data_IF_172391718237
#
_entry.id   IF_172391718237
#
_cell.length_a   1.000
_cell.length_b   1.000
_cell.length_c   1.000
_cell.angle_alpha   90.00
_cell.angle_beta   90.00
_cell.angle_gamma   90.00
#
_symmetry.space_group_name_H-M   'P 1'
#
loop_
_entity.id
_entity.type
_entity.pdbx_description
1 polymer ?
#
# COMPACT_ATOMS: atom_id res chain seq x y z
N UNK A 1 -29.57 -18.13 -1.52
CA UNK A 1 -28.50 -18.75 -1.82
C UNK A 1 -27.42 -18.09 -1.80
N UNK A 2 -26.59 -18.15 -0.29
CA UNK A 2 -25.39 -17.47 -0.77
C UNK A 2 -24.18 -18.16 -1.42
N UNK A 3 -23.74 -16.85 -2.41
CA UNK A 3 -22.77 -16.82 -2.89
C UNK A 3 -21.79 -17.20 -1.53
N UNK A 4 -21.32 -18.11 -1.41
CA UNK A 4 -19.43 -18.28 0.04
C UNK A 4 -18.93 -17.32 -1.12
N UNK A 5 -18.38 -16.34 0.02
CA UNK A 5 -17.42 -15.75 -0.51
C UNK A 5 -15.99 -17.04 -0.77
N UNK A 6 -15.23 -16.66 -1.60
CA UNK A 6 -14.20 -17.45 -2.03
C UNK A 6 -12.98 -17.38 -0.75
N UNK A 7 -13.03 -18.38 -0.25
CA UNK A 7 -11.81 -17.64 1.08
C UNK A 7 -10.18 -17.23 0.01
N UNK A 8 -10.08 -16.50 -0.67
CA UNK A 8 -8.93 -15.99 -1.18
C UNK A 8 -7.97 -15.48 -0.52
N UNK A 9 -7.13 -16.21 -0.46
CA UNK A 9 -5.67 -15.85 0.55
C UNK A 9 -4.76 -14.36 0.37
N UNK A 10 -4.93 -13.44 0.96
CA UNK A 10 -4.70 -12.30 0.70
C UNK A 10 -2.82 -12.08 0.39
N UNK A 11 -2.83 -11.14 -0.65
CA UNK A 11 -1.92 -11.47 -1.31
C UNK A 11 -1.17 -10.16 -1.09
N UNK A 12 -1.86 -8.76 -0.28
CA UNK A 12 -1.35 -7.76 0.06
C UNK A 12 -1.77 -7.71 1.09
N UNK A 13 -0.49 -6.91 2.54
CA UNK A 13 -0.69 -7.08 3.45
C UNK A 13 -0.46 -5.20 3.77
N UNK A 14 -2.01 -4.71 4.28
CA UNK A 14 -1.78 -3.33 4.67
C UNK A 14 -1.77 -3.14 5.55
N UNK A 15 -0.64 -2.73 6.35
CA UNK A 15 -0.43 -2.63 7.85
C UNK A 15 -0.40 -0.93 8.20
N UNK A 16 -0.41 -0.20 9.14
CA UNK A 16 -0.61 1.02 9.64
C UNK A 16 -0.13 1.14 11.16
N UNK A 17 0.03 2.12 11.72
CA UNK A 17 0.40 2.34 13.18
C UNK A 17 -0.50 3.05 13.86
N UNK A 18 -1.72 3.35 13.97
CA UNK A 18 -2.71 4.06 14.26
C UNK A 18 -3.79 4.11 13.18
N UNK A 19 -5.10 3.42 14.13
CA UNK A 19 -6.31 3.47 13.21
C UNK A 19 -6.83 4.94 12.75
N UNK A 20 -6.13 6.12 13.01
CA UNK A 20 -6.38 7.13 12.69
C UNK A 20 -5.29 7.41 10.80
N UNK A 21 -4.75 6.14 10.74
CA UNK A 21 -3.96 6.81 9.27
C UNK A 21 -4.84 5.57 8.66
N UNK A 22 -5.85 4.84 9.04
CA UNK A 22 -6.83 4.39 7.72
C UNK A 22 -7.56 5.07 7.09
N UNK A 23 -7.66 6.52 7.58
CA UNK A 23 -8.24 7.46 6.70
C UNK A 23 -7.64 7.92 5.14
N UNK A 24 -6.18 7.71 5.36
CA UNK A 24 -5.69 7.09 4.42
C UNK A 24 -5.41 6.22 3.19
N UNK A 25 -5.22 4.97 3.94
CA UNK A 25 -4.86 3.56 4.26
C UNK A 25 -5.96 3.34 3.13
N UNK A 26 -7.61 3.28 3.44
CA UNK A 26 -8.33 2.94 2.43
C UNK A 26 -8.60 3.55 1.42
N UNK A 27 -7.93 4.38 1.09
CA UNK A 27 -7.44 4.04 -0.62
C UNK A 27 -6.71 3.34 -1.58
N UNK A 28 -5.76 2.85 -0.41
CA UNK A 28 -5.06 1.36 -0.76
C UNK A 28 -6.07 0.53 -0.91
N UNK A 29 -7.13 0.27 0.12
CA UNK A 29 -7.85 -0.96 0.06
C UNK A 29 -9.10 -0.75 -1.08
N UNK A 30 -9.32 1.01 -1.23
CA UNK A 30 -10.30 0.54 -1.82
C UNK A 30 -9.82 0.48 -3.75
N UNK A 31 -8.55 0.74 -3.92
CA UNK A 31 -7.51 0.62 -5.08
C UNK A 31 -7.77 -1.00 -5.68
N UNK A 32 -6.59 -1.50 -4.47
CA UNK A 32 -6.93 -3.23 -4.51
C UNK A 32 -8.48 -3.85 -4.93
N UNK A 33 -9.05 -3.63 -4.21
CA UNK A 33 -10.48 -3.99 -4.41
C UNK A 33 -10.82 -4.09 -6.37
N UNK A 34 -10.96 -2.56 -6.44
CA UNK A 34 -11.21 -2.29 -7.65
C UNK A 34 -10.41 -3.19 -9.13
N UNK A 35 -8.99 -3.19 -8.67
CA UNK A 35 -7.99 -4.24 -9.32
C UNK A 35 -8.19 -5.49 -9.44
N UNK A 36 -8.94 -5.83 -8.48
CA UNK A 36 -9.00 -7.71 -8.03
C UNK A 36 -8.14 -8.38 -6.98
N UNK A 37 -8.11 -7.60 -6.16
CA UNK A 37 -6.30 -7.73 -5.70
C UNK A 37 -7.07 -8.47 -4.49
N UNK A 38 -6.61 -9.62 -3.39
CA UNK A 38 -7.34 -9.83 -2.02
C UNK A 38 -5.93 -9.30 -1.27
N UNK A 39 -6.59 -8.49 -0.04
CA UNK A 39 -5.62 -8.63 0.72
C UNK A 39 -6.19 -8.23 2.70
N UNK A 40 -5.23 -8.23 3.12
CA UNK A 40 -5.86 -8.12 4.67
C UNK A 40 -5.25 -6.25 4.98
N UNK A 41 -5.53 -6.28 6.15
CA UNK A 41 -5.36 -5.19 6.84
C UNK A 41 -5.68 -4.82 8.39
N UNK A 42 -4.10 -4.05 9.16
CA UNK A 42 -4.23 -4.48 10.40
C UNK A 42 -3.33 -3.07 10.79
N UNK A 43 -3.62 -2.65 12.00
CA UNK A 43 -3.28 -2.04 13.06
C UNK A 43 -1.78 -2.30 13.81
N UNK A 44 -0.48 -2.23 13.60
CA UNK A 44 0.77 -2.73 14.05
C UNK A 44 1.94 -1.49 14.09
N UNK A 45 1.41 -1.11 15.18
CA UNK A 45 2.86 0.19 15.72
C UNK A 45 3.77 -0.50 16.06
N UNK A 46 4.53 0.54 15.15
CA UNK A 46 6.38 0.42 15.47
C UNK A 46 6.59 0.41 16.90
N UNK A 47 6.08 1.49 17.25
CA UNK A 47 6.62 1.97 18.65
C UNK A 47 5.72 1.12 19.74
N UNK A 48 4.65 1.07 19.68
CA UNK A 48 3.90 0.54 20.52
C UNK A 48 3.65 -0.93 20.61
N UNK A 49 4.21 -1.52 19.87
CA UNK A 49 3.71 -2.80 19.28
C UNK A 49 4.61 -3.62 18.71
N UNK A 50 6.02 -2.90 19.21
CA UNK A 50 6.79 -4.48 18.64
C UNK A 50 7.10 -5.43 17.91
N UNK A 51 7.01 -5.94 19.01
CA UNK A 51 6.84 -7.66 18.75
C UNK A 51 6.02 -8.01 17.84
N UNK A 52 4.72 -7.53 17.91
CA UNK A 52 3.16 -7.62 16.66
C UNK A 52 3.94 -7.20 14.95
N UNK A 53 4.55 -6.27 15.08
CA UNK A 53 4.88 -6.02 13.72
C UNK A 53 6.03 -6.69 13.94
N UNK A 54 6.84 -7.26 14.24
CA UNK A 54 7.86 -8.63 13.58
C UNK A 54 7.12 -9.57 13.64
N UNK A 55 6.51 -10.08 14.28
CA UNK A 55 5.58 -11.43 14.17
C UNK A 55 5.00 -11.37 13.04
N UNK A 56 4.16 -10.01 12.39
CA UNK A 56 3.46 -9.71 11.13
C UNK A 56 4.40 -9.85 10.15
N UNK A 57 5.49 -8.78 10.13
CA UNK A 57 6.83 -8.96 9.04
C UNK A 57 6.89 -10.72 8.96
N UNK A 58 7.48 -11.33 9.89
CA UNK A 58 7.99 -12.70 9.75
C UNK A 58 7.24 -13.89 9.34
N UNK A 59 5.83 -13.89 9.41
CA UNK A 59 4.66 -14.85 9.29
C UNK A 59 4.29 -14.31 8.49
N UNK A 60 4.60 -13.15 7.26
CA UNK A 60 3.59 -12.75 6.17
C UNK A 60 4.02 -13.36 5.07
N UNK A 61 4.90 -14.19 4.57
CA UNK A 61 4.96 -14.88 3.52
C UNK A 61 4.75 -16.36 3.64
N UNK A 62 4.31 -16.70 5.04
CA UNK A 62 3.52 -18.26 5.46
C UNK A 62 1.86 -17.71 4.77
N UNK A 63 1.52 -17.02 4.89
CA UNK A 63 -0.03 -16.83 5.03
C UNK A 63 -0.47 -16.08 3.63
N UNK A 64 1.07 -16.00 2.54
CA UNK A 64 0.52 -16.21 1.04
C UNK A 64 0.73 -14.32 0.77
N UNK A 65 1.33 -13.34 1.42
CA UNK A 65 1.33 -12.14 1.11
C UNK A 65 2.62 -12.05 0.03
N UNK A 66 2.59 -10.98 -0.66
CA UNK A 66 3.28 -11.11 -1.63
C UNK A 66 4.12 -9.33 -1.79
N UNK A 67 3.34 -8.65 -1.23
CA UNK A 67 3.58 -7.50 -0.97
C UNK A 67 3.15 -6.52 0.59
N UNK A 68 3.87 -5.77 1.00
CA UNK A 68 3.33 -5.39 2.13
C UNK A 68 3.39 -3.69 1.72
N UNK A 69 2.26 -3.27 2.27
CA UNK A 69 1.83 -1.67 1.95
C UNK A 69 1.83 -1.39 3.45
N UNK A 70 2.87 -0.31 3.76
CA UNK A 70 2.79 0.22 5.46
C UNK A 70 2.75 1.61 5.19
N UNK A 71 1.66 1.89 6.02
CA UNK A 71 1.37 3.88 6.34
C UNK A 71 1.53 4.12 7.33
N UNK A 72 2.68 5.26 7.86
CA UNK A 72 2.43 5.72 8.78
C UNK A 72 2.70 7.21 8.55
N UNK A 73 2.32 8.11 9.89
CA UNK A 73 2.71 9.71 9.80
C UNK A 73 3.57 9.81 11.17
N UNK A 74 4.32 10.88 10.53
CA UNK A 74 5.41 11.93 12.10
C UNK A 74 6.93 10.94 11.96
N UNK A 75 7.15 10.36 12.56
CA UNK A 75 8.34 9.96 12.94
C UNK A 75 7.95 7.88 12.38
N UNK A 76 7.72 8.20 11.04
CA UNK A 76 7.10 6.97 10.10
C UNK A 76 7.80 5.94 10.27
N UNK A 77 8.54 5.53 11.28
CA UNK A 77 9.87 4.03 10.99
C UNK A 77 8.79 2.76 10.79
N UNK A 78 8.19 2.83 10.76
CA UNK A 78 6.73 1.71 10.63
C UNK A 78 7.26 0.69 9.32
N UNK A 79 7.52 1.14 8.19
CA UNK A 79 7.81 0.78 6.92
C UNK A 79 9.29 0.11 6.53
N UNK A 80 10.49 1.00 7.36
CA UNK A 80 11.23 0.76 7.46
C UNK A 80 11.47 -0.71 8.55
N UNK A 81 11.08 -0.73 9.81
CA UNK A 81 11.03 -1.75 10.90
C UNK A 81 10.56 -3.14 10.04
N UNK A 82 9.01 -3.04 9.54
CA UNK A 82 9.02 -3.74 8.71
C UNK A 82 9.44 -4.48 7.62
N UNK A 83 10.32 -3.72 6.75
CA UNK A 83 11.15 -4.60 5.98
C UNK A 83 12.65 -4.41 6.34
N UNK A 84 12.95 -4.83 7.41
CA UNK A 84 14.23 -5.32 8.08
C UNK A 84 13.72 -6.36 8.54
N UNK A 85 12.54 -6.84 8.58
CA UNK A 85 12.02 -8.33 9.21
C UNK A 85 11.76 -9.43 8.28
N UNK A 86 11.05 -8.85 6.85
CA UNK A 86 10.47 -9.88 5.93
C UNK A 86 11.97 -9.69 4.60
N UNK A 87 11.55 -10.56 3.75
CA UNK A 87 11.96 -10.27 2.57
C UNK A 87 11.34 -9.79 1.15
N UNK A 88 9.99 -9.92 1.73
CA UNK A 88 8.58 -9.01 0.75
C UNK A 88 8.83 -7.77 0.13
N UNK A 89 8.63 -7.49 -1.11
CA UNK A 89 8.67 -5.80 -1.01
C UNK A 89 7.77 -5.09 -0.61
N UNK A 90 8.44 -4.31 0.27
CA UNK A 90 7.34 -3.01 1.22
C UNK A 90 7.61 -1.95 0.51
N UNK A 91 6.39 -1.47 0.49
CA UNK A 91 5.97 0.10 -0.05
C UNK A 91 5.61 0.84 0.99
N UNK A 92 6.03 2.24 1.14
CA UNK A 92 6.29 3.21 2.22
C UNK A 92 4.85 4.23 2.00
N UNK A 93 3.85 4.29 2.77
CA UNK A 93 2.98 5.68 2.77
C UNK A 93 3.09 6.70 3.35
N UNK A 94 3.76 7.21 3.12
CA UNK A 94 3.63 8.73 4.04
C UNK A 94 2.28 9.04 4.63
N UNK A 95 1.99 8.86 6.02
CA UNK A 95 0.30 9.52 6.26
C UNK A 95 0.49 11.02 6.30
N UNK A 96 -0.25 11.69 6.12
CA UNK A 96 -0.33 13.20 6.40
C UNK A 96 0.09 13.95 7.64
N UNK A 97 0.80 14.52 8.27
CA UNK A 97 0.87 14.77 9.65
C UNK A 97 0.64 16.21 10.12
N UNK A 98 0.25 16.42 11.40
CA UNK A 98 0.28 18.05 11.67
C UNK A 98 1.01 19.17 11.70
N UNK A 99 2.42 18.49 11.87
CA UNK A 99 3.41 19.62 11.98
C UNK A 99 4.25 19.87 10.52
N UNK A 100 4.75 18.65 9.75
CA UNK A 100 5.05 19.34 8.46
C UNK A 100 4.05 18.90 7.10
N UNK A 101 2.54 18.36 7.38
CA UNK A 101 1.93 18.34 6.47
C UNK A 101 2.25 16.60 5.43
N UNK A 102 3.25 15.93 6.48
CA UNK A 102 3.88 14.93 6.30
C UNK A 102 5.25 14.83 5.27
N UNK A 103 5.73 15.94 5.40
CA UNK A 103 6.96 15.59 5.14
C UNK A 103 8.11 15.11 5.98
N UNK A 104 7.82 15.21 6.87
CA UNK A 104 8.53 14.48 8.31
C UNK A 104 7.92 13.06 8.08
N UNK A 105 7.10 12.66 7.72
CA UNK A 105 7.10 10.99 7.45
C UNK A 105 7.49 10.84 6.66
N UNK A 106 7.48 11.34 5.03
CA UNK A 106 8.36 10.96 4.03
C UNK A 106 9.56 11.44 4.38
N UNK A 107 10.17 11.93 4.87
CA UNK A 107 11.69 11.89 5.29
C UNK A 107 12.32 10.76 5.91
N UNK A 108 10.96 10.15 6.82
CA UNK A 108 11.34 9.40 7.89
C UNK A 108 11.21 7.91 7.16
N UNK A 109 11.04 7.83 5.88
CA UNK A 109 10.50 6.81 5.28
C UNK A 109 11.24 6.49 3.94
N UNK A 110 11.79 7.25 2.82
CA UNK A 110 12.72 7.56 2.18
C UNK A 110 14.17 7.12 2.36
N UNK A 111 15.02 7.79 3.75
CA UNK A 111 16.28 7.68 3.55
C UNK A 111 16.48 6.10 4.27
N UNK A 112 16.38 5.17 3.18
CA UNK A 112 16.99 3.84 4.21
C UNK A 112 18.21 3.65 3.75
N UNK A 113 19.07 2.79 5.00
CA UNK A 113 20.33 2.61 4.46
C UNK A 113 20.32 1.22 3.67
N UNK A 114 21.42 1.89 2.82
CA UNK A 114 21.93 0.56 1.98
C UNK A 114 21.26 -1.32 2.31
N UNK A 115 20.95 -2.24 2.01
CA UNK A 115 20.77 -3.08 2.26
C UNK A 115 19.15 -3.66 2.62
N UNK A 116 18.58 -2.23 3.13
CA UNK A 116 16.90 -2.90 3.96
C UNK A 116 16.40 -1.70 2.86
N UNK A 117 15.21 -1.99 1.26
CA UNK A 117 14.65 -1.32 0.85
C UNK A 117 13.37 -1.04 1.20
N UNK A 118 12.58 0.29 0.85
CA UNK A 118 11.33 0.84 0.91
C UNK A 118 10.91 1.50 -0.14
N UNK A 119 10.43 1.15 -0.50
CA UNK A 119 9.44 1.71 -1.85
C UNK A 119 8.65 3.01 -1.77
N UNK A 120 9.36 4.19 -1.27
CA UNK A 120 8.56 5.25 -1.00
C UNK A 120 7.47 5.62 -1.88
N UNK A 121 6.44 6.24 -1.40
CA UNK A 121 5.22 6.35 -2.31
C UNK A 121 4.93 8.08 -2.00
N UNK A 122 4.05 8.80 -2.54
CA UNK A 122 3.58 10.11 -2.20
C UNK A 122 2.95 10.23 -0.80
N UNK A 123 2.83 11.24 -0.52
CA UNK A 123 2.28 11.66 0.83
C UNK A 123 0.56 11.75 0.83
N UNK A 124 0.03 10.86 1.31
CA UNK A 124 -1.38 10.54 1.96
C UNK A 124 -1.75 10.42 0.68
N UNK A 125 -3.59 10.38 0.44
CA UNK A 125 -4.12 9.67 -0.78
C UNK A 125 -3.70 9.16 -2.06
N UNK A 126 -3.21 10.10 -2.40
CA UNK A 126 -2.21 9.68 -4.11
C UNK A 126 -1.27 8.43 -3.79
N UNK A 127 -0.50 8.83 -2.76
CA UNK A 127 0.47 7.70 -2.32
C UNK A 127 -0.22 6.33 -2.05
N UNK A 128 -1.40 6.86 -0.62
CA UNK A 128 -2.02 5.14 -0.65
C UNK A 128 -2.54 4.44 -1.89
N UNK A 129 -3.20 5.36 -3.06
CA UNK A 129 -3.31 4.70 -4.65
C UNK A 129 -2.32 3.74 -5.04
N UNK A 130 -1.16 4.97 -5.19
CA UNK A 130 -0.07 4.60 -5.96
C UNK A 130 0.20 3.13 -5.33
N UNK A 131 0.24 3.04 -4.04
CA UNK A 131 0.88 1.75 -2.96
C UNK A 131 0.11 0.62 -3.81
N UNK A 132 -1.20 0.86 -4.54
CA UNK A 132 -1.89 -0.35 -4.35
C UNK A 132 -1.58 -0.62 -6.15
N UNK A 133 -1.48 0.18 -6.89
CA UNK A 133 -1.68 0.42 -8.32
C UNK A 133 -0.10 -0.42 -8.01
N UNK A 134 1.10 -0.19 -7.85
CA UNK A 134 2.53 -0.61 -8.05
C UNK A 134 2.75 -2.31 -7.12
N UNK A 135 1.76 -2.58 -5.95
CA UNK A 135 1.60 -3.83 -5.39
C UNK A 135 0.72 -4.63 -6.69
N UNK A 136 0.02 -4.26 -7.56
CA UNK A 136 -0.91 -4.56 -8.41
C UNK A 136 -0.28 -5.46 -9.35
N UNK A 137 0.76 -4.36 -9.57
CA UNK A 137 2.05 -4.30 -10.58
C UNK A 137 2.68 -5.41 -10.50
N UNK A 138 3.51 -5.33 -9.65
CA UNK A 138 4.32 -6.49 -9.05
C UNK A 138 3.74 -7.72 -9.16
N UNK A 139 2.57 -8.16 -8.97
CA UNK A 139 1.95 -9.34 -8.80
C UNK A 139 1.14 -9.58 -10.14
N UNK A 140 1.18 -8.59 -10.95
CA UNK A 140 0.97 -8.89 -11.90
C UNK A 140 1.58 -9.04 -13.13
N UNK A 141 2.94 -9.53 -12.60
CA UNK A 141 4.52 -9.69 -13.44
C UNK A 141 3.86 -11.36 -13.45
N UNK A 142 3.47 -12.25 -12.98
CA UNK A 142 2.98 -13.69 -12.42
C UNK A 142 1.63 -14.27 -12.48
N UNK A 143 0.70 -12.88 -12.47
CA UNK A 143 -0.43 -13.19 -12.87
C UNK A 143 -1.44 -12.25 -13.78
N UNK A 144 -1.52 -12.86 -14.82
CA UNK A 144 -2.02 -11.99 -16.10
C UNK A 144 -3.42 -11.43 -16.20
N UNK A 145 -4.58 -12.24 -14.92
CA UNK A 145 -5.53 -11.46 -14.88
C UNK A 145 -5.35 -10.07 -13.78
N UNK A 146 -4.39 -10.00 -12.67
CA UNK A 146 -3.69 -8.80 -12.43
C UNK A 146 -3.65 -7.74 -13.42
N UNK A 147 -2.49 -8.40 -13.77
CA UNK A 147 -2.11 -7.65 -15.14
C UNK A 147 -2.53 -6.58 -16.22
N UNK A 148 -4.11 -7.47 -16.73
CA UNK A 148 -5.36 -7.12 -17.42
C UNK A 148 -5.90 -5.87 -16.19
N UNK A 149 -6.34 -6.43 -15.48
CA UNK A 149 -7.01 -5.26 -14.71
C UNK A 149 -6.39 -3.57 -14.24
N UNK A 150 -4.74 -4.25 -14.28
CA UNK A 150 -3.93 -2.48 -14.58
C UNK A 150 -3.83 -1.96 -15.36
N UNK A 151 -4.14 -2.62 -16.62
CA UNK A 151 -4.15 -2.07 -17.74
C UNK A 151 -4.99 -1.59 -18.45
N UNK A 152 -6.44 -2.24 -17.74
CA UNK A 152 -8.11 -1.59 -18.24
C UNK A 152 -7.80 -0.22 -17.57
N UNK A 153 -7.60 -0.17 -16.19
CA UNK A 153 -7.44 0.88 -15.45
C UNK A 153 -6.55 2.24 -16.12
N UNK A 154 -5.34 1.61 -16.17
CA UNK A 154 -5.04 2.73 -17.39
C UNK A 154 -5.05 2.86 -18.48
N UNK A 155 -5.84 2.43 -19.47
CA UNK A 155 -6.58 2.64 -19.97
C UNK A 155 -7.57 3.83 -19.86
N UNK A 156 -8.37 2.86 -19.11
CA UNK A 156 -9.88 4.25 -18.82
C UNK A 156 -9.42 5.56 -18.19
N UNK A 157 -8.42 5.67 -17.04
CA UNK A 157 -7.96 6.89 -17.11
C UNK A 157 -7.25 7.55 -18.34
N UNK A 158 -6.35 7.25 -19.28
CA UNK A 158 -6.15 7.84 -20.53
C UNK A 158 -7.41 8.44 -21.51
N UNK A 159 -8.45 7.91 -21.28
CA UNK A 159 -9.98 7.89 -22.12
C UNK A 159 -10.23 8.69 -21.55
N UNK A 160 -10.15 8.93 -20.14
CA UNK A 160 -11.01 9.75 -19.53
C UNK A 160 -10.39 11.48 -19.55
N UNK A 161 -9.05 11.61 -19.34
CA UNK A 161 -8.63 12.66 -19.91
C UNK A 161 -8.38 13.00 -21.32
N UNK A 162 -8.19 12.32 -22.26
CA UNK A 162 -7.77 12.07 -23.80
C UNK A 162 -9.72 12.97 -23.88
N UNK A 163 -10.89 12.96 -23.42
CA UNK A 163 -12.06 13.35 -23.60
C UNK A 163 -12.46 14.37 -23.62
N UNK A 164 -11.56 14.62 -22.68
CA UNK A 164 -11.64 16.21 -21.65
C UNK A 164 -10.51 17.54 -21.94
N UNK A 165 -10.16 16.98 -23.39
CA UNK A 165 -8.78 17.95 -23.47
C UNK A 165 -9.03 19.58 -23.77
N UNK A 166 -10.57 20.02 -23.42
CA UNK A 166 -10.39 21.56 -23.84
C UNK A 166 -11.02 21.85 -22.62
N UNK A 167 -10.40 23.12 -21.72
CA UNK A 167 -10.65 23.27 -20.40
C UNK A 167 -12.06 24.29 -20.21
N UNK A 168 -12.83 24.18 -19.23
CA UNK A 168 -14.23 24.72 -19.20
C UNK A 168 -15.30 23.94 -19.95
N UNK A 169 -14.94 22.56 -20.81
CA UNK A 169 -15.69 22.33 -21.18
C UNK A 169 -16.73 20.65 -20.45
N UNK A 170 -17.24 20.61 -19.88
CA UNK A 170 -18.03 19.39 -19.05
C UNK A 170 -18.98 18.73 -19.50
#
# INVERSE_FOLDING_TARGET
>A
MNAAAADTQPLVGIIMGSQSDWATLEHTANMLKQLGVPFEAEVVSAHRTPDRLFEYAETARERGIQVIIAGAGGAAHLPGMCAAKTDLPVLGVPVKSSILNGVDSLLSIVQMPAGIAVGTLAIGPAGATNAAIMAAQILGLTRPEIAKNVAEFRAAQTEKVASKNIPGQN
#
